data_IF_576562816697
#
_entry.id   IF_576562816697
#
_cell.length_a   1.000
_cell.length_b   1.000
_cell.length_c   1.000
_cell.angle_alpha   90.00
_cell.angle_beta   90.00
_cell.angle_gamma   90.00
#
_symmetry.space_group_name_H-M   'P 1'
#
loop_
_entity.id
_entity.type
_entity.pdbx_description
1 polymer ?
#
# COMPACT_ATOMS: atom_id res chain seq x y z
N UNK A 1 12.15 -14.18 -4.86
CA UNK A 1 10.37 -14.78 -5.31
C UNK A 1 10.34 -14.06 -6.55
N UNK A 2 10.20 -14.48 -7.82
CA UNK A 2 9.80 -13.74 -9.03
C UNK A 2 8.41 -13.12 -8.84
N UNK A 3 8.40 -12.03 -9.56
CA UNK A 3 6.99 -10.92 -9.10
C UNK A 3 5.83 -11.80 -10.29
N UNK A 4 6.44 -12.12 -11.31
CA UNK A 4 5.15 -12.76 -11.97
C UNK A 4 5.09 -14.75 -11.51
N UNK A 5 5.41 -14.86 -10.32
CA UNK A 5 5.16 -16.01 -9.77
C UNK A 5 4.47 -15.75 -8.84
N UNK A 6 3.95 -14.47 -7.95
CA UNK A 6 3.41 -14.66 -7.19
C UNK A 6 2.02 -14.94 -7.50
N UNK A 7 1.78 -16.13 -5.82
CA UNK A 7 0.19 -16.53 -6.34
C UNK A 7 -1.15 -15.11 -5.78
N UNK A 8 -2.43 -15.67 -5.91
CA UNK A 8 -3.49 -14.07 -4.95
C UNK A 8 -2.99 -13.27 -4.09
N UNK A 9 -2.23 -14.53 -2.82
CA UNK A 9 -2.33 -13.60 -1.27
C UNK A 9 -1.15 -12.99 -1.68
N UNK A 10 -0.17 -13.81 -2.17
CA UNK A 10 1.00 -12.92 -2.06
C UNK A 10 1.14 -11.57 -2.82
N UNK A 11 0.48 -11.86 -4.00
CA UNK A 11 0.42 -10.94 -5.05
C UNK A 11 -0.95 -9.48 -4.37
N UNK A 12 -1.81 -9.86 -3.57
CA UNK A 12 -2.31 -8.94 -2.61
C UNK A 12 -1.67 -8.25 -1.23
N UNK A 13 -0.82 -8.91 -1.06
CA UNK A 13 0.34 -8.77 0.33
C UNK A 13 1.39 -7.33 -0.32
N UNK A 14 1.86 -7.54 -1.76
CA UNK A 14 3.07 -7.29 -2.28
C UNK A 14 2.21 -6.18 -2.82
N UNK A 15 0.60 -6.07 -3.16
CA UNK A 15 0.27 -4.95 -3.51
C UNK A 15 0.17 -3.87 -2.30
N UNK A 16 -0.49 -4.44 -1.74
CA UNK A 16 -0.23 -3.78 -0.27
C UNK A 16 1.22 -3.16 0.41
N UNK A 17 2.07 -3.35 0.12
CA UNK A 17 3.13 -3.25 0.42
C UNK A 17 3.95 -2.26 -0.58
N UNK A 18 3.58 -2.41 -1.53
CA UNK A 18 3.99 -1.62 -2.72
C UNK A 18 3.33 0.19 -2.61
N UNK A 19 1.22 -0.12 -1.80
CA UNK A 19 0.94 0.97 -1.48
C UNK A 19 1.56 2.12 -0.14
N UNK A 20 2.69 1.00 0.75
CA UNK A 20 3.25 1.70 1.58
C UNK A 20 3.85 2.87 1.20
N UNK A 21 4.00 4.29 1.83
CA UNK A 21 4.97 5.20 1.80
C UNK A 21 5.14 5.91 3.39
N UNK A 22 6.25 6.73 3.35
CA UNK A 22 6.34 7.36 4.63
C UNK A 22 5.42 8.07 5.37
N UNK A 23 4.05 8.55 4.39
CA UNK A 23 3.12 9.46 5.24
C UNK A 23 1.87 7.71 4.98
N UNK A 24 2.05 7.03 4.68
CA UNK A 24 1.00 5.61 4.68
C UNK A 24 2.09 4.86 5.57
N UNK A 25 1.99 4.35 6.44
CA UNK A 25 1.86 3.76 7.64
C UNK A 25 0.48 2.49 7.14
N UNK A 26 1.04 1.29 6.84
CA UNK A 26 0.18 0.31 6.95
C UNK A 26 0.32 -0.96 7.72
N UNK A 27 -0.46 -1.28 8.74
CA UNK A 27 -0.48 -2.51 9.46
C UNK A 27 -0.90 -3.54 8.73
N UNK A 28 -0.49 -4.80 8.59
CA UNK A 28 -0.75 -5.52 8.64
C UNK A 28 -1.27 -6.96 9.48
N UNK A 29 -3.01 -6.71 9.49
CA UNK A 29 -3.61 -7.15 11.29
C UNK A 29 -3.61 -8.38 11.54
N UNK A 30 -3.75 -9.07 9.81
CA UNK A 30 -4.08 -10.41 9.90
C UNK A 30 -3.64 -10.64 8.54
N UNK A 31 -3.00 -12.19 8.07
CA UNK A 31 -2.30 -12.21 6.92
C UNK A 31 -2.99 -13.67 6.68
N UNK A 32 -3.88 -14.55 7.56
CA UNK A 32 -4.77 -15.46 7.08
C UNK A 32 -5.92 -15.67 8.08
N UNK A 33 -7.00 -15.91 7.37
CA UNK A 33 -7.87 -17.03 5.82
C UNK A 33 -8.10 -15.79 5.33
N UNK A 34 -7.86 -14.25 6.01
CA UNK A 34 -7.60 -13.34 4.81
C UNK A 34 -6.66 -12.20 5.05
N UNK A 35 -6.32 -11.38 4.10
CA UNK A 35 -5.29 -10.16 4.13
C UNK A 35 -6.51 -9.08 5.08
N UNK A 36 -5.61 -8.67 5.91
CA UNK A 36 -6.66 -7.92 6.99
C UNK A 36 -5.92 -6.48 7.02
N UNK A 37 -5.66 -5.38 6.42
CA UNK A 37 -4.65 -4.01 6.50
C UNK A 37 -5.63 -3.37 7.05
N UNK A 38 -4.65 -1.96 7.70
CA UNK A 38 -4.96 -0.59 8.31
C UNK A 38 -4.16 0.25 7.61
N UNK A 39 -4.96 0.93 7.18
CA UNK A 39 -4.20 2.25 6.26
C UNK A 39 -4.59 3.37 6.88
N UNK A 40 -2.94 4.14 7.55
CA UNK A 40 -3.26 5.05 8.48
C UNK A 40 -2.60 6.23 7.88
N UNK A 41 -3.11 7.32 7.65
CA UNK A 41 -2.29 8.82 7.17
C UNK A 41 -2.94 10.03 8.04
N UNK A 42 -2.54 9.73 9.06
CA UNK A 42 -2.55 10.73 10.84
C UNK A 42 -3.88 11.43 10.78
N UNK A 43 -4.53 11.54 9.61
CA UNK A 43 -5.87 12.33 9.77
C UNK A 43 -7.25 11.27 9.32
N UNK A 44 -6.98 10.34 8.31
CA UNK A 44 -7.79 9.23 8.48
C UNK A 44 -7.06 8.00 8.34
N UNK A 45 -7.65 7.17 9.08
CA UNK A 45 -7.64 5.71 9.16
C UNK A 45 -8.78 4.83 8.56
N UNK A 46 -8.17 3.92 7.31
CA UNK A 46 -9.41 2.91 7.18
C UNK A 46 -9.34 2.01 7.80
N UNK A 47 -10.29 2.12 8.66
CA UNK A 47 -10.23 0.70 9.84
C UNK A 47 -10.07 -0.56 9.02
N UNK A 48 -9.56 -1.09 9.57
CA UNK A 48 -9.51 -3.11 9.60
C UNK A 48 -9.93 -3.61 8.70
N UNK A 49 -9.58 -3.46 7.26
CA UNK A 49 -10.30 -3.69 6.22
C UNK A 49 -9.85 -5.07 5.30
N UNK A 50 -10.48 -5.78 5.25
CA UNK A 50 -10.18 -6.86 4.10
C UNK A 50 -9.71 -6.45 2.76
N UNK A 51 -8.15 -6.63 2.30
CA UNK A 51 -7.91 -6.24 0.94
C UNK A 51 -7.68 -7.17 0.31
N UNK A 52 -8.63 -7.71 -0.66
CA UNK A 52 -8.16 -8.51 -1.77
C UNK A 52 -8.15 -7.73 -3.61
N UNK A 53 -7.34 -6.89 -3.74
CA UNK A 53 -7.10 -6.25 -5.45
C UNK A 53 -6.84 -7.33 -6.07
N UNK A 54 -5.86 -8.60 -6.05
CA UNK A 54 -6.22 -9.84 -7.00
C UNK A 54 -7.55 -10.03 -7.66
N UNK A 55 -8.76 -9.97 -6.84
CA UNK A 55 -10.17 -10.40 -6.77
C UNK A 55 -11.39 -9.54 -6.92
N UNK A 56 -10.99 -8.23 -6.26
CA UNK A 56 -11.43 -6.79 -6.31
C UNK A 56 -11.19 -5.96 -6.73
N UNK A 57 -11.42 -5.25 -8.07
CA UNK A 57 -11.39 -3.63 -8.52
C UNK A 57 -11.54 -2.81 -7.00
N UNK A 58 -12.72 -3.01 -6.57
CA UNK A 58 -12.65 -1.78 -5.05
C UNK A 58 -11.39 -1.50 -4.40
N UNK A 59 -10.65 -3.16 -4.33
CA UNK A 59 -9.72 -2.73 -3.18
C UNK A 59 -8.50 -2.55 -4.05
N UNK A 60 -8.54 -1.97 -5.39
CA UNK A 60 -7.54 -1.85 -6.54
C UNK A 60 -7.39 -0.27 -6.54
N UNK A 61 -8.59 0.15 -6.58
CA UNK A 61 -8.63 2.22 -6.19
C UNK A 61 -7.38 2.37 -6.12
N UNK A 62 -6.29 2.56 -5.05
CA UNK A 62 -4.96 3.25 -4.76
C UNK A 62 -4.40 3.04 -5.91
N UNK A 63 -4.20 1.93 -6.41
CA UNK A 63 -3.13 1.67 -7.26
C UNK A 63 -3.45 2.01 -8.89
N UNK A 64 -4.78 2.01 -9.28
CA UNK A 64 -5.50 3.05 -10.57
C UNK A 64 -5.28 4.47 -10.36
N UNK A 65 -5.42 4.96 -9.00
CA UNK A 65 -5.11 6.44 -9.04
C UNK A 65 -4.16 7.23 -9.02
N UNK A 66 -3.07 5.79 -8.72
CA UNK A 66 -1.52 6.41 -9.51
C UNK A 66 -1.09 5.54 -10.63
N UNK A 67 -2.50 5.09 -11.66
CA UNK A 67 -2.06 4.88 -12.62
C UNK A 67 -1.95 6.15 -13.94
N UNK A 68 -0.22 6.50 -14.81
CA UNK A 68 -0.59 7.49 -16.09
C UNK A 68 -1.14 7.01 -17.13
N UNK A 69 -0.16 5.61 -17.20
CA UNK A 69 -0.37 5.13 -18.60
C UNK A 69 -0.79 3.29 -18.80
N UNK A 70 -1.17 2.89 -19.22
CA UNK A 70 -1.32 1.14 -19.62
C UNK A 70 -1.78 0.81 -20.86
N UNK A 71 -0.62 -0.16 -20.92
CA UNK A 71 -0.99 -0.60 -22.54
C UNK A 71 -0.61 -1.90 -22.29
N UNK A 72 -1.60 -3.09 -22.95
CA UNK A 72 -1.83 -4.13 -22.54
C UNK A 72 -1.76 -5.03 -24.24
N UNK A 73 -1.56 -6.36 -24.21
CA UNK A 73 -1.31 -7.29 -25.08
C UNK A 73 -1.96 -8.56 -24.50
N UNK A 74 -2.95 -9.54 -25.31
CA UNK A 74 -3.09 -10.80 -25.12
C UNK A 74 -2.31 -10.90 -26.14
N UNK A 75 -1.66 -12.75 -25.38
CA UNK A 75 -1.02 -13.54 -26.47
C UNK A 75 -1.40 -14.44 -26.63
N UNK A 76 -1.47 -15.25 -28.12
CA UNK A 76 -1.99 -16.37 -28.27
C UNK A 76 -2.37 -17.66 -27.17
N UNK A 77 -2.14 -17.94 -26.09
CA UNK A 77 -2.06 -18.63 -25.53
C UNK A 77 -3.03 -17.88 -24.38
N UNK A 78 -3.63 -16.88 -24.59
CA UNK A 78 -4.70 -16.10 -23.82
C UNK A 78 -3.73 -15.58 -22.47
N UNK A 79 -2.56 -15.88 -22.44
CA UNK A 79 -1.95 -15.01 -21.32
C UNK A 79 -1.84 -13.10 -21.62
N UNK A 80 -2.51 -11.97 -20.07
CA UNK A 80 -2.35 -10.75 -20.25
C UNK A 80 -0.96 -10.12 -20.39
N UNK A 81 -0.32 -9.57 -20.86
CA UNK A 81 0.55 -8.77 -20.91
C UNK A 81 0.53 -7.37 -20.71
N UNK A 82 1.07 -6.55 -19.78
CA UNK A 82 0.70 -5.44 -19.36
C UNK A 82 2.31 -4.57 -18.88
N UNK A 83 2.32 -3.40 -19.97
CA UNK A 83 3.05 -2.49 -19.29
C UNK A 83 2.68 -0.93 -18.66
N UNK A 84 2.80 -0.38 -17.44
CA UNK A 84 2.11 -0.16 -16.87
C UNK A 84 3.12 1.32 -16.10
N UNK A 85 2.73 2.88 -16.38
CA UNK A 85 3.64 3.56 -15.65
C UNK A 85 2.88 3.85 -14.76
N UNK A 86 3.80 4.42 -13.44
CA UNK A 86 2.67 4.75 -11.73
C UNK A 86 3.59 6.12 -11.91
N UNK A 87 2.81 7.01 -11.14
CA UNK A 87 2.90 7.97 -10.01
C UNK A 87 4.10 7.41 -8.60
N UNK A 88 5.12 8.07 -8.96
CA UNK A 88 6.08 7.93 -7.71
C UNK A 88 6.05 8.54 -6.44
N UNK A 89 5.56 8.04 -4.97
CA UNK A 89 5.85 9.12 -4.05
C UNK A 89 7.05 9.67 -4.01
N UNK A 90 6.87 10.90 -3.50
CA UNK A 90 8.67 11.38 -3.03
C UNK A 90 8.58 13.01 -3.76
N UNK A 91 8.18 13.73 -4.44
CA UNK A 91 8.63 14.53 -5.09
C UNK A 91 7.97 15.01 -6.64
N UNK A 92 7.97 16.07 -7.01
CA UNK A 92 7.14 16.31 -8.32
C UNK A 92 7.79 16.04 -9.62
N UNK A 93 7.17 15.22 -10.12
CA UNK A 93 7.76 14.08 -11.79
C UNK A 93 8.70 12.79 -11.71
N UNK A 94 8.60 12.22 -10.47
CA UNK A 94 9.17 10.70 -10.70
C UNK A 94 7.72 9.83 -11.23
N UNK A 95 8.01 9.12 -12.17
CA UNK A 95 7.04 8.22 -12.58
C UNK A 95 8.07 6.73 -13.10
N UNK A 96 7.62 5.92 -12.10
CA UNK A 96 7.77 4.33 -12.62
C UNK A 96 7.22 3.98 -13.12
N UNK A 97 7.98 2.70 -14.57
CA UNK A 97 7.16 1.76 -15.52
C UNK A 97 7.29 0.62 -14.62
N UNK A 98 6.45 -0.53 -14.85
CA UNK A 98 6.46 -1.53 -14.45
C UNK A 98 6.19 -2.61 -15.69
N UNK A 99 6.05 -3.87 -15.88
CA UNK A 99 5.53 -4.87 -16.72
C UNK A 99 5.57 -6.21 -15.54
N UNK A 100 3.96 -6.81 -16.08
CA UNK A 100 3.58 -7.43 -15.46
C UNK A 100 3.09 -8.79 -16.57
N UNK A 101 2.54 -10.09 -16.26
CA UNK A 101 1.58 -10.88 -17.30
C UNK A 101 0.89 -11.83 -15.83
N UNK A 102 -0.22 -11.95 -16.78
CA UNK A 102 -1.57 -12.73 -15.66
C UNK A 102 -2.76 -13.38 -16.45
N UNK A 103 -3.53 -14.11 -16.20
CA UNK A 103 -4.46 -14.34 -16.53
C UNK A 103 -5.88 -13.40 -17.29
N UNK A 104 -5.37 -12.21 -16.20
CA UNK A 104 -6.49 -11.08 -16.34
C UNK A 104 -5.74 -9.56 -16.57
N UNK A 105 -6.48 -8.29 -17.07
CA UNK A 105 -5.93 -7.07 -16.78
C UNK A 105 -5.92 -7.00 -14.97
N UNK A 106 -6.11 -7.09 -14.22
CA UNK A 106 -6.15 -6.84 -13.13
C UNK A 106 -4.73 -7.39 -12.59
N UNK A 107 -4.76 -8.93 -12.60
CA UNK A 107 -3.52 -9.60 -12.15
C UNK A 107 -2.11 -8.84 -12.89
N UNK A 108 -2.32 -8.97 -14.16
CA UNK A 108 -1.16 -8.01 -14.94
C UNK A 108 -0.75 -6.99 -14.02
N UNK A 109 -1.81 -5.86 -14.38
CA UNK A 109 -1.69 -4.38 -13.69
C UNK A 109 -0.98 -5.25 -12.41
N UNK A 110 -1.55 -5.10 -11.30
CA UNK A 110 -0.95 -5.52 -10.02
C UNK A 110 0.71 -6.26 -9.73
N UNK A 111 1.03 -6.86 -10.77
CA UNK A 111 2.64 -7.43 -11.14
C UNK A 111 3.25 -6.77 -11.34
N UNK A 112 2.46 -5.60 -12.64
CA UNK A 112 3.23 -4.14 -12.94
C UNK A 112 3.45 -3.55 -12.13
N UNK A 113 2.81 -2.76 -10.98
CA UNK A 113 2.49 -2.41 -10.01
C UNK A 113 3.72 -2.74 -8.95
N UNK A 114 4.10 -3.83 -8.38
CA UNK A 114 4.52 -4.70 -7.07
C UNK A 114 6.52 -4.60 -8.02
N UNK A 115 6.05 -4.15 -9.85
CA UNK A 115 7.69 -4.78 -10.23
C UNK A 115 7.95 -3.39 -10.66
N UNK A 116 7.06 -2.41 -10.97
CA UNK A 116 7.69 -0.87 -10.93
C UNK A 116 8.29 -0.14 -9.18
N UNK A 117 7.80 -1.19 -8.33
CA UNK A 117 8.33 -0.25 -6.63
C UNK A 117 9.23 -1.44 -6.08
N UNK A 118 9.36 -2.56 -6.60
CA UNK A 118 10.39 -3.57 -6.16
C UNK A 118 11.24 -4.10 -7.00
N UNK A 119 11.05 -3.62 -7.85
CA UNK A 119 11.92 -4.52 -9.70
C UNK A 119 11.47 -6.11 -9.23
N UNK A 120 12.01 -7.21 -10.48
CA UNK A 120 11.79 -8.20 -11.02
C UNK A 120 11.81 -9.39 -9.87
N UNK A 121 11.90 -9.01 -8.64
CA UNK A 121 12.16 -10.13 -7.58
C UNK A 121 11.70 -9.52 -5.88
N UNK A 122 11.17 -10.13 -5.17
CA UNK A 122 10.70 -9.63 -3.81
C UNK A 122 10.95 -11.14 -2.61
N UNK A 123 10.97 -10.79 -1.89
CA UNK A 123 10.88 -11.90 -0.57
C UNK A 123 10.00 -12.76 -0.39
N UNK A 124 9.91 -13.19 0.37
CA UNK A 124 8.94 -14.37 1.11
C UNK A 124 8.10 -13.43 2.02
N UNK A 125 6.47 -13.59 2.01
CA UNK A 125 5.90 -13.11 2.73
C UNK A 125 5.99 -13.36 4.10
N UNK A 126 6.11 -12.50 5.15
CA UNK A 126 5.97 -12.55 6.62
C UNK A 126 5.13 -13.98 6.98
N UNK A 127 5.44 -14.43 7.73
CA UNK A 127 4.16 -15.73 8.56
C UNK A 127 3.26 -14.52 9.64
N UNK A 128 3.68 -13.99 9.91
CA UNK A 128 3.28 -13.06 11.36
C UNK A 128 2.73 -11.25 11.57
N UNK A 129 1.50 -11.05 11.46
CA UNK A 129 1.36 -9.64 11.64
C UNK A 129 2.55 -9.00 12.33
N UNK A 130 2.58 -7.31 11.05
CA UNK A 130 2.88 -6.82 11.51
C UNK A 130 2.76 -5.22 10.82
N UNK A 131 3.92 -4.49 10.76
CA UNK A 131 3.26 -2.88 10.51
C UNK A 131 4.63 -2.25 9.42
N UNK A 132 4.46 -1.86 8.37
CA UNK A 132 5.47 -1.59 7.41
C UNK A 132 5.30 0.10 7.45
N UNK A 133 6.91 0.85 8.12
CA UNK A 133 6.88 2.12 8.53
C UNK A 133 8.28 1.95 8.07
N UNK A 134 8.15 3.39 6.79
CA UNK A 134 9.36 4.17 6.31
C UNK A 134 10.26 2.79 5.68
N UNK A 135 9.61 1.90 5.10
CA UNK A 135 9.70 0.90 3.98
C UNK A 135 10.02 -0.56 4.91
N UNK A 136 10.18 -0.45 6.41
CA UNK A 136 10.86 -1.35 7.25
C UNK A 136 9.95 -1.63 7.91
N UNK A 137 9.78 -3.15 8.10
CA UNK A 137 9.28 -4.46 8.85
C UNK A 137 9.16 -3.81 10.49
N UNK A 138 8.27 -3.85 11.20
CA UNK A 138 7.77 -4.02 12.59
C UNK A 138 6.66 -4.82 13.22
N UNK A 139 7.11 -5.73 14.08
CA UNK A 139 6.46 -6.54 14.25
C UNK A 139 4.94 -6.00 15.28
N UNK A 140 4.06 -6.28 15.17
CA UNK A 140 2.43 -5.71 15.31
C UNK A 140 2.19 -6.85 16.32
N UNK A 141 2.05 -6.74 17.24
CA UNK A 141 1.76 -7.43 18.60
C UNK A 141 0.24 -7.33 18.65
N UNK A 142 -0.91 -8.48 18.72
CA UNK A 142 -2.23 -8.43 18.82
C UNK A 142 -2.51 -7.96 19.60
N UNK A 143 -3.61 -6.91 19.82
CA UNK A 143 -3.85 -6.05 21.26
C UNK A 143 -3.33 -5.14 21.55
N UNK A 144 -2.06 -4.57 20.54
CA UNK A 144 -1.38 -3.30 20.81
C UNK A 144 -2.10 -2.24 19.84
N UNK A 145 -2.61 -0.88 20.62
CA UNK A 145 -3.30 -0.32 20.31
C UNK A 145 -2.64 0.05 18.60
N UNK A 146 -3.65 0.25 17.78
CA UNK A 146 -3.46 0.40 16.64
C UNK A 146 -2.41 1.83 16.75
N UNK A 147 -0.90 2.25 16.77
CA UNK A 147 0.11 3.56 16.48
C UNK A 147 -1.04 4.58 17.00
N UNK A 148 -1.99 5.44 17.16
CA UNK A 148 -2.33 7.04 17.14
C UNK A 148 -0.83 7.46 16.95
N UNK A 149 -0.77 8.31 16.32
CA UNK A 149 0.09 9.57 15.84
C UNK A 149 0.10 10.02 17.05
N UNK A 150 1.00 10.29 17.65
CA UNK A 150 1.49 10.33 19.10
C UNK A 150 0.79 12.10 19.38
N UNK A 151 0.34 12.61 20.26
CA UNK A 151 -0.78 13.72 20.27
C UNK A 151 0.18 14.96 19.54
N UNK A 152 -0.59 15.60 18.73
CA UNK A 152 -0.32 16.85 18.13
C UNK A 152 0.34 17.57 19.33
N UNK A 153 1.17 18.07 19.55
CA UNK A 153 1.50 19.38 20.39
C UNK A 153 0.26 20.29 20.10
N UNK A 154 -0.73 20.15 21.37
CA UNK A 154 -1.59 21.24 20.82
C UNK A 154 -1.21 22.72 20.34
N UNK A 155 -1.78 23.14 19.13
CA UNK A 155 -1.02 24.34 18.55
C UNK A 155 -1.76 25.27 19.66
N UNK A 156 -1.17 26.64 20.19
CA UNK A 156 -1.12 27.27 21.12
C UNK A 156 -2.79 28.03 20.78
N UNK A 157 -4.14 27.82 21.52
CA UNK A 157 -5.28 28.33 21.26
C UNK A 157 -4.97 30.20 21.16
N UNK A 158 -5.20 30.53 19.81
CA UNK A 158 -5.12 31.97 19.85
C UNK A 158 -6.05 32.71 21.07
N UNK A 159 -6.70 32.19 21.18
CA UNK A 159 -7.88 32.93 21.82
C UNK A 159 -7.71 32.30 23.46
N UNK A 160 -6.27 31.79 23.77
CA UNK A 160 -5.97 32.16 25.18
C UNK A 160 -5.64 33.78 25.76
N UNK A 161 -6.65 34.32 26.07
CA UNK A 161 -6.92 35.52 26.54
C UNK A 161 -6.16 35.64 27.64
N UNK A 162 -5.42 35.63 28.09
CA UNK A 162 -3.88 35.66 29.10
C UNK A 162 -4.64 36.77 30.04
N UNK A 163 -5.11 36.36 31.47
CA UNK A 163 -5.27 37.17 32.46
C UNK A 163 -4.31 37.58 32.66
N UNK A 164 -4.05 39.12 32.73
CA UNK A 164 -3.00 40.09 33.36
C UNK A 164 -3.03 40.24 34.37
N UNK A 165 -1.97 40.09 35.26
CA UNK A 165 -1.82 40.07 36.75
C UNK A 165 -2.04 41.61 37.24
N UNK A 166 -3.66 41.75 38.10
CA UNK A 166 -3.30 43.36 38.44
C UNK A 166 -2.79 43.32 39.19
N UNK A 167 -1.63 44.70 39.48
CA UNK A 167 -1.20 45.84 40.04
C UNK A 167 -1.68 46.56 40.52
#
# INVERSE_FOLDING_TARGET
>A
MRTDDLDTRELDYWTARALASDDLPIAFVALEPALVVTFSNGTASRMDARFAPSSRWADATDVLDRLIDVRSARDAHGTLSCVATFEAGGGACAAREGHGSGPDLRTALLRAFVRARFGDEVEAMPGEPHVVRHGRLERHAQGQPIPGSGPREAEPDPNAIGSLPRQ
#
